data_IF_888859798422
#
_entry.id   IF_888859798422
#
_cell.length_a   1.000
_cell.length_b   1.000
_cell.length_c   1.000
_cell.angle_alpha   90.00
_cell.angle_beta   90.00
_cell.angle_gamma   90.00
#
_symmetry.space_group_name_H-M   'P 1'
#
loop_
_entity.id
_entity.type
_entity.pdbx_description
1 polymer ?
#
# COMPACT_ATOMS: atom_id res chain seq x y z
N UNK A 1 -21.66 15.70 25.24
CA UNK A 1 -22.47 14.67 25.29
C UNK A 1 -22.69 13.96 23.96
N UNK A 2 -21.80 12.91 23.33
CA UNK A 2 -21.82 12.50 22.28
C UNK A 2 -22.68 11.09 22.66
N UNK A 3 -23.50 10.45 22.44
CA UNK A 3 -23.81 9.26 22.81
C UNK A 3 -23.55 8.00 21.70
N UNK A 4 -23.18 7.14 22.60
CA UNK A 4 -22.45 5.79 21.21
C UNK A 4 -24.04 5.50 20.55
N UNK A 5 -25.05 6.04 20.32
CA UNK A 5 -25.61 5.40 19.36
C UNK A 5 -25.55 5.54 17.86
N UNK A 6 -24.17 6.09 17.79
CA UNK A 6 -23.67 6.68 16.25
C UNK A 6 -23.17 5.22 15.96
N UNK A 7 -22.78 4.11 16.23
CA UNK A 7 -21.84 2.48 15.98
C UNK A 7 -23.64 2.23 14.94
N UNK A 8 -23.23 1.00 14.19
CA UNK A 8 -24.20 -0.03 13.91
C UNK A 8 -25.03 -0.61 14.79
N UNK A 9 -26.35 -0.86 14.81
CA UNK A 9 -26.74 -1.57 15.12
C UNK A 9 -26.80 -3.26 15.35
N UNK A 10 -27.12 -4.45 16.79
CA UNK A 10 -26.76 -5.76 16.29
C UNK A 10 -27.39 -6.88 15.49
N UNK A 11 -26.99 -7.03 14.51
CA UNK A 11 -27.51 -7.51 13.22
C UNK A 11 -27.72 -6.66 11.87
N UNK A 12 -27.19 -5.67 11.88
CA UNK A 12 -27.02 -4.69 10.39
C UNK A 12 -25.93 -4.99 10.05
N UNK A 13 -25.77 -5.44 8.65
CA UNK A 13 -24.52 -5.58 8.16
C UNK A 13 -23.61 -4.32 8.35
N UNK A 14 -22.37 -5.02 8.83
CA UNK A 14 -21.82 -4.08 9.15
C UNK A 14 -21.21 -2.99 7.83
N UNK A 15 -21.08 -1.99 7.75
CA UNK A 15 -20.80 -1.53 6.41
C UNK A 15 -18.89 -0.87 7.21
N UNK A 16 -18.27 -1.28 6.88
CA UNK A 16 -16.82 -1.19 7.40
C UNK A 16 -15.78 0.37 7.47
N UNK A 17 -16.44 1.17 6.62
CA UNK A 17 -16.69 2.77 5.92
C UNK A 17 -17.38 3.57 6.89
N UNK A 18 -18.59 2.74 7.55
CA UNK A 18 -19.76 3.74 7.98
C UNK A 18 -18.80 3.35 9.56
N UNK A 19 -18.26 2.34 9.99
CA UNK A 19 -17.35 2.15 11.46
C UNK A 19 -16.02 3.19 11.29
N UNK A 20 -15.39 3.18 10.55
CA UNK A 20 -14.16 3.85 10.12
C UNK A 20 -15.08 5.32 10.75
N UNK A 21 -15.65 5.80 9.80
CA UNK A 21 -15.78 7.28 10.15
C UNK A 21 -16.47 7.59 10.95
N UNK A 22 -17.35 6.77 11.54
CA UNK A 22 -18.21 6.89 13.49
C UNK A 22 -16.74 6.94 14.59
N UNK A 23 -15.79 5.98 14.49
CA UNK A 23 -14.70 6.16 15.12
C UNK A 23 -13.72 7.49 15.17
N UNK A 24 -13.69 8.04 13.44
CA UNK A 24 -12.81 9.05 13.48
C UNK A 24 -13.59 10.18 13.96
N UNK A 25 -15.33 9.55 13.51
CA UNK A 25 -15.96 11.31 14.29
C UNK A 25 -15.47 11.03 16.23
N UNK A 26 -15.98 10.12 16.27
CA UNK A 26 -15.42 9.84 18.03
C UNK A 26 -14.27 10.01 18.68
N UNK A 27 -13.07 10.17 17.78
CA UNK A 27 -11.66 10.37 18.09
C UNK A 27 -12.58 11.93 18.02
N UNK A 28 -12.56 12.45 17.21
CA UNK A 28 -12.65 14.57 17.03
C UNK A 28 -13.78 14.69 17.64
N UNK A 29 -14.35 14.07 18.73
CA UNK A 29 -15.42 14.51 19.48
C UNK A 29 -14.95 14.52 20.90
N UNK A 30 -13.55 14.03 21.14
CA UNK A 30 -12.79 13.83 22.17
C UNK A 30 -11.61 15.10 22.64
N UNK A 31 -11.98 16.04 21.12
CA UNK A 31 -10.91 17.23 21.25
C UNK A 31 -11.86 18.26 22.94
N UNK A 32 -10.87 19.00 23.30
CA UNK A 32 -11.71 19.95 24.16
C UNK A 32 -12.24 20.99 23.31
N UNK A 33 -13.08 22.24 24.27
CA UNK A 33 -13.48 23.21 23.12
C UNK A 33 -12.77 24.39 22.72
N UNK A 34 -11.48 24.09 23.10
CA UNK A 34 -10.11 24.99 22.38
C UNK A 34 -8.92 24.42 22.75
N UNK A 35 -9.10 23.20 21.89
CA UNK A 35 -7.78 22.25 21.39
C UNK A 35 -7.75 20.81 21.82
N UNK A 36 -6.88 20.23 20.96
CA UNK A 36 -6.85 18.64 20.75
C UNK A 36 -6.38 18.07 22.09
N UNK A 37 -6.26 17.01 22.32
CA UNK A 37 -6.27 15.97 23.72
C UNK A 37 -5.35 16.55 24.96
N UNK A 38 -5.58 15.97 26.12
CA UNK A 38 -5.13 16.82 27.37
C UNK A 38 -3.24 16.67 27.21
N UNK A 39 -2.97 15.33 26.45
CA UNK A 39 -1.30 15.24 26.92
C UNK A 39 -0.80 16.07 24.66
N UNK A 40 0.03 15.85 25.13
CA UNK A 40 1.53 16.03 23.75
C UNK A 40 1.19 14.86 22.97
N UNK A 41 1.31 13.66 23.70
CA UNK A 41 1.67 12.74 23.26
C UNK A 41 0.29 12.28 22.49
N UNK A 42 -0.66 11.82 23.06
CA UNK A 42 -1.91 11.61 22.00
C UNK A 42 -2.03 12.56 20.79
N UNK A 43 -1.84 13.94 21.21
CA UNK A 43 -2.19 14.68 20.25
C UNK A 43 -1.03 14.43 19.09
N UNK A 44 -0.19 13.81 19.31
CA UNK A 44 0.85 13.72 18.30
C UNK A 44 0.09 12.21 17.48
N UNK A 45 0.12 11.17 18.37
CA UNK A 45 -0.14 10.24 17.66
C UNK A 45 -1.56 10.08 17.07
N UNK A 46 -2.59 10.97 17.49
CA UNK A 46 -3.89 10.98 16.73
C UNK A 46 -3.58 11.95 15.04
N UNK A 47 -2.33 13.23 15.27
CA UNK A 47 -1.89 13.46 14.32
C UNK A 47 -1.46 12.38 13.36
N UNK A 48 -0.75 11.44 14.05
CA UNK A 48 0.33 10.46 12.69
C UNK A 48 -1.16 9.37 12.45
N UNK A 49 -2.24 9.26 13.05
CA UNK A 49 -3.33 8.45 12.35
C UNK A 49 -3.67 9.03 11.26
N UNK A 50 -4.12 10.40 11.42
CA UNK A 50 -5.01 11.09 10.63
C UNK A 50 -3.97 11.75 9.11
N UNK A 51 -2.98 11.52 9.23
CA UNK A 51 -1.80 11.58 8.54
C UNK A 51 -1.48 10.77 7.58
N UNK A 52 -1.56 9.13 8.30
CA UNK A 52 -1.75 8.15 7.34
C UNK A 52 -2.90 7.91 6.51
N UNK A 53 -4.02 8.85 6.35
CA UNK A 53 -5.03 8.82 5.98
C UNK A 53 -5.52 9.87 4.85
N UNK A 54 -4.35 10.99 5.07
CA UNK A 54 -4.64 11.57 3.80
C UNK A 54 -4.65 10.84 2.11
N UNK A 55 -3.79 9.83 1.82
CA UNK A 55 -4.08 9.49 0.81
C UNK A 55 -5.31 9.37 0.43
N UNK A 56 -6.50 8.89 1.35
CA UNK A 56 -7.98 8.59 1.17
C UNK A 56 -8.94 9.75 1.37
N UNK A 57 -8.54 10.57 2.63
CA UNK A 57 -9.05 11.47 2.71
C UNK A 57 -8.75 12.69 2.93
N UNK A 58 -9.21 14.11 2.02
CA UNK A 58 -8.81 15.21 1.52
C UNK A 58 -8.85 16.12 3.46
N UNK A 59 -8.87 15.54 4.74
CA UNK A 59 -8.95 16.13 5.31
C UNK A 59 -8.07 17.04 6.37
N UNK A 60 -7.22 17.95 5.23
CA UNK A 60 -6.18 19.54 5.47
C UNK A 60 -6.38 19.96 6.52
N UNK A 61 -7.77 20.03 7.05
CA UNK A 61 -8.03 20.73 7.83
C UNK A 61 -7.71 20.26 8.99
N UNK A 62 -8.24 19.26 9.54
CA UNK A 62 -7.54 18.32 10.64
C UNK A 62 -5.80 18.50 11.26
N UNK A 63 -5.75 17.56 10.03
CA UNK A 63 -4.13 18.23 9.93
C UNK A 63 -3.22 19.36 10.28
N UNK A 64 -3.75 20.41 9.58
CA UNK A 64 -3.43 21.52 9.70
C UNK A 64 -3.48 22.16 11.37
N UNK A 65 -4.53 21.66 11.93
CA UNK A 65 -5.31 22.44 13.39
C UNK A 65 -3.91 21.70 14.22
N UNK A 66 -4.27 20.34 13.88
CA UNK A 66 -2.64 19.84 15.07
C UNK A 66 -1.32 19.99 15.05
N UNK A 67 -1.05 20.54 13.08
CA UNK A 67 0.39 20.93 13.28
C UNK A 67 0.20 22.45 14.05
N UNK A 68 -0.57 23.31 14.02
CA UNK A 68 -0.35 24.61 14.51
C UNK A 68 -0.36 24.33 16.38
N UNK A 69 -1.10 23.44 16.50
CA UNK A 69 -0.79 23.15 18.18
C UNK A 69 0.54 22.47 18.18
N UNK A 70 1.09 21.80 18.08
CA UNK A 70 2.49 21.13 18.00
C UNK A 70 3.37 22.17 17.74
N UNK A 71 3.04 23.07 16.93
CA UNK A 71 4.26 24.18 17.02
C UNK A 71 3.72 25.26 17.89
N UNK A 72 2.41 25.33 18.49
CA UNK A 72 2.77 26.11 19.60
C UNK A 72 2.06 25.72 21.08
N UNK A 73 0.95 25.45 22.06
CA UNK A 73 0.83 25.66 22.94
C UNK A 73 1.21 23.80 23.38
N UNK A 74 1.38 23.21 22.46
CA UNK A 74 1.18 21.71 22.71
C UNK A 74 3.00 21.04 21.99
N UNK A 75 3.64 21.97 21.97
CA UNK A 75 5.45 21.92 21.75
C UNK A 75 5.53 21.25 23.05
N UNK A 76 6.56 19.98 23.06
CA UNK A 76 7.08 19.44 23.81
C UNK A 76 8.10 20.59 24.85
N UNK A 77 8.20 21.01 25.96
CA UNK A 77 9.14 22.04 26.61
C UNK A 77 10.10 21.47 27.50
N UNK A 78 9.73 19.94 28.30
CA UNK A 78 10.73 19.50 28.66
C UNK A 78 10.87 18.16 28.29
N UNK A 79 11.68 17.54 27.16
CA UNK A 79 11.84 16.40 26.62
C UNK A 79 12.97 15.47 27.75
N UNK A 80 12.89 16.06 28.62
CA UNK A 80 14.15 14.72 29.19
C UNK A 80 12.46 14.21 30.58
N UNK A 81 11.31 14.54 30.23
CA UNK A 81 10.11 13.91 30.44
C UNK A 81 9.92 12.75 30.10
N UNK A 82 9.37 11.36 30.02
CA UNK A 82 9.14 9.96 29.41
C UNK A 82 8.49 10.26 28.16
N UNK A 83 6.84 11.19 28.81
CA UNK A 83 6.34 11.17 27.94
C UNK A 83 6.07 12.07 27.07
N UNK A 84 6.80 13.53 27.17
CA UNK A 84 7.13 14.92 26.07
C UNK A 84 8.48 13.80 25.32
N UNK A 85 9.25 12.87 25.57
CA UNK A 85 10.35 12.69 25.05
C UNK A 85 9.39 11.60 23.66
N UNK A 86 8.65 10.53 24.23
CA UNK A 86 8.06 9.83 23.49
C UNK A 86 6.99 10.74 22.10
N UNK A 87 6.62 11.70 22.87
CA UNK A 87 5.89 12.74 22.32
C UNK A 87 6.84 13.69 21.31
N UNK A 88 8.15 13.64 21.32
CA UNK A 88 8.92 14.51 20.29
C UNK A 88 8.90 13.07 19.19
N UNK A 89 9.14 12.06 19.80
CA UNK A 89 9.41 10.78 18.70
C UNK A 89 8.00 11.34 17.70
N UNK A 90 6.96 10.99 18.24
CA UNK A 90 5.70 10.73 17.61
C UNK A 90 5.57 11.48 16.51
N UNK A 91 5.94 12.96 17.44
CA UNK A 91 6.06 14.23 16.34
C UNK A 91 6.36 13.93 15.02
N UNK A 92 7.78 14.03 15.29
CA UNK A 92 8.84 13.62 14.00
C UNK A 92 8.12 12.59 12.85
N UNK A 93 7.63 11.39 13.16
CA UNK A 93 6.82 10.67 12.46
C UNK A 93 5.63 11.06 11.60
N UNK A 94 4.82 11.93 12.71
CA UNK A 94 3.67 12.60 12.41
C UNK A 94 4.14 13.47 10.85
N UNK A 95 5.12 14.49 10.90
CA UNK A 95 5.87 15.32 10.35
C UNK A 95 6.74 14.80 9.36
N UNK A 96 6.69 13.69 9.24
CA UNK A 96 7.70 12.54 8.26
C UNK A 96 6.43 12.28 7.34
N UNK A 97 5.41 11.71 7.71
CA UNK A 97 4.23 11.39 6.69
C UNK A 97 3.52 12.29 6.31
N UNK A 98 3.66 13.92 6.80
CA UNK A 98 2.78 14.80 6.40
C UNK A 98 4.07 15.82 5.49
N UNK A 99 4.82 15.27 4.96
CA UNK A 99 6.51 16.10 3.90
C UNK A 99 6.42 16.80 4.26
N UNK A 100 6.88 17.28 5.64
CA UNK A 100 7.49 18.34 6.72
C UNK A 100 8.78 17.69 7.15
N UNK A 101 9.33 17.07 6.19
CA UNK A 101 10.63 16.08 6.90
C UNK A 101 11.71 17.35 7.36
N UNK A 102 11.89 19.06 7.15
CA UNK A 102 12.57 19.90 8.29
C UNK A 102 12.10 20.13 9.72
N UNK A 103 10.82 19.51 9.73
CA UNK A 103 10.44 19.77 11.22
C UNK A 103 10.65 18.33 12.07
N UNK A 104 10.01 17.44 11.30
CA UNK A 104 10.21 16.14 11.38
C UNK A 104 11.88 15.99 12.10
N UNK A 105 12.83 16.32 10.98
CA UNK A 105 14.52 16.64 11.54
C UNK A 105 14.66 16.97 13.22
N UNK A 106 13.91 18.33 13.33
CA UNK A 106 14.17 19.21 14.00
C UNK A 106 13.56 18.44 15.49
N UNK A 107 13.21 17.70 15.39
CA UNK A 107 11.85 16.53 16.31
C UNK A 107 13.02 15.85 16.79
N UNK A 108 13.28 15.00 15.87
CA UNK A 108 14.09 14.04 16.61
C UNK A 108 15.23 13.99 16.62
N UNK A 109 15.73 15.36 16.62
CA UNK A 109 17.09 15.69 16.77
C UNK A 109 16.91 16.12 18.43
N UNK A 110 15.91 17.19 18.72
CA UNK A 110 15.86 16.93 19.87
C UNK A 110 15.78 15.93 20.84
N UNK A 111 14.94 14.62 20.03
CA UNK A 111 14.31 13.37 21.01
C UNK A 111 15.92 12.86 21.12
N UNK A 112 16.40 12.91 20.12
CA UNK A 112 17.89 12.16 20.56
C UNK A 112 18.90 12.84 21.33
N UNK A 113 18.65 14.17 21.51
CA UNK A 113 19.76 15.18 22.23
C UNK A 113 19.42 14.21 24.08
N UNK A 114 17.75 14.72 24.09
CA UNK A 114 17.78 13.98 25.19
C UNK A 114 17.20 12.51 25.68
N UNK A 115 17.37 11.95 24.94
CA UNK A 115 17.77 10.18 24.92
C UNK A 115 18.75 9.93 25.44
N UNK A 116 20.15 10.78 24.67
CA UNK A 116 21.61 10.22 24.93
C UNK A 116 21.28 11.05 26.55
N UNK A 117 21.33 12.12 26.86
CA UNK A 117 21.55 12.93 27.92
C UNK A 117 20.49 11.86 29.01
N UNK A 118 19.91 11.55 29.02
CA UNK A 118 18.55 10.14 30.12
C UNK A 118 20.25 8.79 29.95
N UNK A 119 20.10 8.64 28.70
CA UNK A 119 20.77 7.31 28.76
C UNK A 119 22.45 7.33 29.56
N UNK A 120 22.93 8.54 29.42
CA UNK A 120 24.58 9.09 30.28
C UNK A 120 24.47 9.46 31.08
N UNK A 121 23.35 10.29 32.30
CA UNK A 121 23.56 11.03 33.18
C UNK A 121 22.86 10.06 34.33
N UNK A 122 21.90 9.33 34.14
CA UNK A 122 20.76 8.42 35.06
C UNK A 122 21.79 7.22 35.80
N UNK A 123 21.68 7.16 37.02
CA UNK A 123 21.95 5.36 37.31
C UNK A 123 21.67 4.43 36.72
N UNK A 124 22.30 3.45 36.39
CA UNK A 124 21.88 2.30 35.40
C UNK A 124 20.88 1.53 36.19
N UNK A 125 20.84 1.82 37.23
CA UNK A 125 18.94 1.53 37.51
C UNK A 125 17.84 1.98 37.70
N UNK A 126 17.69 3.22 37.26
CA UNK A 126 16.69 4.37 37.32
C UNK A 126 16.88 4.47 35.45
N UNK A 127 17.78 4.05 35.10
CA UNK A 127 17.65 4.72 33.54
C UNK A 127 16.76 3.66 32.77
N UNK A 128 16.37 2.34 33.73
CA UNK A 128 15.14 1.54 32.97
C UNK A 128 13.84 1.80 33.52
N UNK A 129 13.50 3.06 33.69
CA UNK A 129 12.18 3.15 33.92
C UNK A 129 11.66 3.91 32.87
N UNK A 130 12.49 5.12 32.34
CA UNK A 130 12.21 5.92 31.29
C UNK A 130 11.76 4.86 29.62
N UNK A 131 12.24 3.34 29.60
CA UNK A 131 12.00 2.47 28.70
C UNK A 131 11.24 1.42 28.67
N UNK A 132 10.78 1.60 30.02
CA UNK A 132 9.66 0.42 30.70
C UNK A 132 8.18 0.37 30.01
N UNK A 133 7.80 1.55 29.80
CA UNK A 133 6.05 1.44 28.89
C UNK A 133 6.28 1.22 27.75
N UNK A 134 5.46 0.16 27.22
CA UNK A 134 5.75 -0.11 25.86
C UNK A 134 5.17 0.98 24.84
N UNK A 135 4.44 1.99 25.18
CA UNK A 135 4.22 3.44 24.19
C UNK A 135 4.76 4.12 23.62
N UNK A 136 6.26 4.34 24.66
CA UNK A 136 7.01 4.96 24.57
C UNK A 136 8.32 4.43 23.52
N UNK A 137 8.63 2.81 23.91
CA UNK A 137 9.08 2.22 23.17
C UNK A 137 8.90 2.02 21.60
N UNK A 138 7.46 2.05 21.55
CA UNK A 138 6.63 2.21 19.75
C UNK A 138 7.69 2.95 19.31
N UNK A 139 7.06 4.49 20.08
CA UNK A 139 6.94 5.77 19.64
C UNK A 139 8.49 5.93 18.85
N UNK A 140 9.66 5.66 20.02
CA UNK A 140 11.15 5.81 19.58
C UNK A 140 11.42 4.65 18.14
N UNK A 141 11.07 3.56 18.20
CA UNK A 141 11.16 2.62 17.01
C UNK A 141 10.15 3.29 15.77
N UNK A 142 9.25 3.87 16.04
CA UNK A 142 8.24 4.03 14.69
C UNK A 142 8.51 5.22 14.46
N UNK A 143 9.62 6.45 15.13
CA UNK A 143 9.81 7.66 14.47
C UNK A 143 11.64 7.23 13.92
N UNK A 144 11.61 6.71 14.53
CA UNK A 144 13.44 6.47 13.42
C UNK A 144 12.93 5.42 12.21
N UNK A 145 12.09 4.40 12.14
CA UNK A 145 11.68 4.10 10.88
C UNK A 145 10.58 5.33 9.90
N UNK A 146 9.80 5.46 10.38
CA UNK A 146 9.12 6.56 9.30
C UNK A 146 10.59 7.71 9.03
N UNK A 147 10.89 8.24 9.68
CA UNK A 147 12.27 9.24 9.40
C UNK A 147 13.79 8.80 8.63
N UNK A 148 13.23 7.17 8.15
CA UNK A 148 14.32 6.75 7.66
C UNK A 148 15.72 7.05 8.25
N UNK A 149 16.07 6.85 9.72
CA UNK A 149 16.78 7.47 10.57
C UNK A 149 17.16 6.34 11.46
N UNK A 150 18.64 5.91 11.76
CA UNK A 150 19.34 5.03 12.46
C UNK A 150 19.43 5.83 13.39
N UNK A 151 18.81 4.80 14.84
CA UNK A 151 19.00 4.69 16.42
C UNK A 151 20.86 5.31 16.94
N UNK A 152 20.93 6.42 17.53
CA UNK A 152 22.45 6.58 17.86
C UNK A 152 22.56 4.92 18.80
N UNK A 153 23.43 4.62 17.93
CA UNK A 153 23.96 3.15 18.56
C UNK A 153 23.28 3.09 20.25
N UNK A 154 23.78 4.32 20.97
CA UNK A 154 23.44 4.02 22.91
C UNK A 154 22.42 3.94 23.07
N UNK A 155 21.52 4.51 22.11
CA UNK A 155 19.93 4.58 22.39
C UNK A 155 19.23 3.16 22.08
N UNK A 156 19.43 2.42 20.81
CA UNK A 156 19.32 1.75 20.34
C UNK A 156 20.02 0.12 21.23
N UNK A 157 21.05 0.42 22.27
CA UNK A 157 21.46 -0.36 22.84
C UNK A 157 19.97 -0.44 24.11
N UNK A 158 19.91 0.37 24.66
CA UNK A 158 19.66 1.01 25.53
C UNK A 158 17.88 0.29 25.46
N UNK A 159 16.86 0.68 24.43
CA UNK A 159 15.75 -0.29 23.68
C UNK A 159 15.66 -1.04 23.50
N UNK A 160 17.09 -2.01 22.49
CA UNK A 160 16.61 -3.26 22.70
C UNK A 160 16.94 -4.17 24.13
N UNK A 161 17.87 -3.65 25.39
CA UNK A 161 17.77 -4.20 26.53
C UNK A 161 16.60 -4.08 27.22
N UNK A 162 15.62 -2.68 26.85
CA UNK A 162 14.50 -3.08 27.22
C UNK A 162 13.10 -3.73 26.70
N UNK A 163 13.13 -3.87 25.66
CA UNK A 163 12.41 -4.70 24.77
C UNK A 163 12.91 -5.76 25.34
N UNK A 164 13.92 -6.59 25.39
CA UNK A 164 14.24 -8.35 25.87
C UNK A 164 13.72 -8.30 27.38
N UNK A 165 14.32 -7.60 28.15
CA UNK A 165 13.38 -7.16 29.68
C UNK A 165 11.97 -7.54 29.79
N UNK A 166 10.76 -6.25 29.17
CA UNK A 166 9.95 -6.60 28.97
C UNK A 166 9.41 -7.89 28.37
N UNK A 167 10.01 -8.46 27.24
CA UNK A 167 9.71 -9.76 26.31
C UNK A 167 10.20 -10.74 28.11
N UNK A 168 11.19 -10.55 28.92
CA UNK A 168 11.54 -11.75 29.68
C UNK A 168 10.42 -11.86 30.89
N UNK A 169 9.69 -10.39 31.29
CA UNK A 169 8.76 -10.41 32.49
C UNK A 169 7.64 -11.10 32.01
N UNK A 170 7.50 -11.52 31.02
CA UNK A 170 6.28 -12.41 30.47
C UNK A 170 5.33 -11.47 29.71
N UNK A 171 5.54 -10.61 28.79
CA UNK A 171 5.21 -9.19 27.96
C UNK A 171 3.32 -10.05 27.60
N UNK A 172 3.86 -11.01 27.26
CA UNK A 172 2.75 -12.19 26.86
C UNK A 172 1.28 -12.44 27.87
N UNK A 173 1.50 -11.31 28.95
CA UNK A 173 0.21 -11.89 30.28
C UNK A 173 -0.63 -10.59 29.70
N UNK A 174 -0.08 -9.20 29.09
CA UNK A 174 -0.74 -8.43 29.05
C UNK A 174 -0.81 -8.12 27.34
N UNK A 175 -1.79 -8.27 26.87
CA UNK A 175 -2.30 -7.98 25.08
C UNK A 175 -1.65 -6.69 25.00
N UNK A 176 -1.66 -5.37 25.41
CA UNK A 176 -1.49 -4.37 25.27
C UNK A 176 -0.05 -3.62 25.35
N UNK A 177 0.88 -4.73 25.95
CA UNK A 177 2.19 -4.89 26.43
C UNK A 177 3.08 -5.26 25.15
N UNK A 178 2.03 -6.52 25.08
CA UNK A 178 2.50 -7.16 23.77
C UNK A 178 2.54 -6.37 22.85
N UNK A 179 1.02 -6.26 22.72
CA UNK A 179 0.88 -5.43 20.94
C UNK A 179 1.84 -4.33 20.61
N UNK A 180 2.54 -3.64 21.33
CA UNK A 180 3.45 -2.41 21.07
C UNK A 180 4.47 -3.00 21.01
N UNK A 181 5.21 -3.32 22.15
CA UNK A 181 6.37 -3.88 22.96
C UNK A 181 6.76 -5.07 21.51
N UNK A 182 5.63 -5.89 21.12
CA UNK A 182 6.22 -6.89 20.03
C UNK A 182 6.07 -6.26 18.54
N UNK A 183 5.46 -5.52 18.21
CA UNK A 183 5.32 -4.31 17.18
C UNK A 183 6.91 -3.86 17.01
N UNK A 184 7.18 -3.17 17.76
CA UNK A 184 8.43 -2.28 18.41
C UNK A 184 9.84 -3.79 18.29
N UNK A 185 9.64 -4.96 18.70
CA UNK A 185 10.40 -5.88 18.31
C UNK A 185 10.68 -5.99 17.20
N UNK A 186 9.43 -6.35 16.36
CA UNK A 186 9.56 -6.91 14.74
C UNK A 186 9.99 -5.67 14.22
N UNK A 187 9.91 -4.20 14.56
CA UNK A 187 10.46 -2.94 13.70
C UNK A 187 12.07 -2.81 13.67
N UNK A 188 12.24 -2.71 14.94
CA UNK A 188 14.04 -2.79 14.97
C UNK A 188 14.70 -3.60 14.32
N UNK A 189 14.19 -5.19 14.35
CA UNK A 189 14.93 -6.40 13.83
C UNK A 189 14.17 -6.66 12.32
N UNK A 190 13.88 -5.43 11.43
CA UNK A 190 13.71 -5.49 10.55
C UNK A 190 12.67 -6.83 9.72
N UNK A 191 12.02 -7.52 10.61
CA UNK A 191 11.35 -8.40 10.49
C UNK A 191 11.67 -9.54 10.13
N UNK A 192 13.21 -9.83 10.46
CA UNK A 192 13.84 -10.96 10.45
C UNK A 192 12.90 -12.10 10.89
N UNK A 193 13.23 -13.06 10.31
CA UNK A 193 12.42 -14.76 10.45
C UNK A 193 12.95 -15.50 11.75
N UNK A 194 13.95 -14.63 12.24
CA UNK A 194 13.78 -15.12 14.25
C UNK A 194 12.80 -14.38 14.69
N UNK A 195 12.78 -13.44 14.56
CA UNK A 195 12.08 -12.04 15.33
C UNK A 195 10.29 -12.68 15.03
N UNK A 196 10.48 -13.01 13.71
CA UNK A 196 8.86 -12.95 13.26
C UNK A 196 8.31 -14.68 14.41
N UNK A 197 9.62 -15.61 14.01
CA UNK A 197 8.73 -16.55 14.99
C UNK A 197 9.13 -15.90 16.69
N UNK A 198 10.06 -15.42 16.97
CA UNK A 198 9.83 -15.19 18.22
C UNK A 198 9.08 -14.73 19.01
N UNK A 199 8.25 -13.64 18.16
CA UNK A 199 6.94 -12.72 18.31
C UNK A 199 5.83 -13.18 18.58
N UNK A 200 5.38 -14.34 17.25
CA UNK A 200 4.16 -15.23 16.80
C UNK A 200 4.45 -16.45 17.83
N UNK A 201 5.00 -16.85 18.71
CA UNK A 201 4.87 -17.87 19.77
C UNK A 201 3.84 -17.70 20.78
N UNK A 202 3.20 -16.29 21.36
CA UNK A 202 2.31 -16.51 21.79
C UNK A 202 1.07 -16.23 21.33
N UNK A 203 1.01 -15.18 20.13
CA UNK A 203 -0.36 -15.68 19.56
C UNK A 203 -0.58 -17.13 19.35
N UNK A 204 0.17 -17.96 18.83
CA UNK A 204 0.08 -19.12 18.23
C UNK A 204 -0.75 -20.26 19.70
N UNK A 205 -0.42 -19.97 20.60
CA UNK A 205 -0.49 -20.27 22.05
C UNK A 205 -2.34 -20.14 22.00
N UNK A 206 -2.79 -19.06 22.06
CA UNK A 206 -3.76 -18.28 22.10
C UNK A 206 -5.14 -19.23 22.26
N UNK A 207 -5.26 -19.25 23.65
CA UNK A 207 -7.08 -19.85 23.65
C UNK A 207 -7.39 -18.89 23.47
N UNK A 208 -8.26 -18.79 22.08
CA UNK A 208 -9.37 -17.64 21.30
C UNK A 208 -10.35 -17.95 22.35
N UNK A 209 -10.90 -19.15 22.72
CA UNK A 209 -11.89 -18.86 23.30
C UNK A 209 -12.79 -18.11 24.96
N UNK A 210 -11.23 -17.72 25.10
CA UNK A 210 -10.76 -16.78 26.68
C UNK A 210 -10.79 -15.52 26.43
N UNK A 211 -10.34 -15.39 24.84
CA UNK A 211 -10.19 -13.43 24.60
C UNK A 211 -11.48 -12.70 24.87
N UNK A 212 -11.91 -11.90 25.61
CA UNK A 212 -12.97 -10.99 25.90
C UNK A 212 -12.52 -9.56 25.72
N UNK A 213 -11.95 -9.45 26.93
CA UNK A 213 -11.37 -7.62 26.91
C UNK A 213 -10.05 -7.82 26.23
N UNK A 214 -8.76 -8.74 25.83
CA UNK A 214 -7.49 -8.56 25.40
C UNK A 214 -7.59 -8.53 23.71
N UNK A 215 -8.57 -8.65 23.06
CA UNK A 215 -8.91 -8.81 21.98
C UNK A 215 -8.18 -7.35 21.05
N UNK A 216 -8.70 -6.23 21.51
CA UNK A 216 -8.14 -5.11 20.44
C UNK A 216 -6.98 -4.91 20.49
N UNK A 217 -6.21 -4.84 21.19
CA UNK A 217 -4.22 -4.71 20.97
C UNK A 217 -3.97 -6.07 20.25
N UNK A 218 -4.03 -7.65 20.56
CA UNK A 218 -4.22 -8.15 19.52
C UNK A 218 -4.29 -7.94 18.10
N UNK A 219 -5.76 -7.78 17.89
CA UNK A 219 -6.29 -7.84 16.54
C UNK A 219 -5.19 -6.21 16.14
N UNK A 220 -5.35 -5.25 16.46
CA UNK A 220 -4.41 -4.42 16.03
C UNK A 220 -3.07 -4.78 15.89
N UNK A 221 -2.21 -5.85 17.06
CA UNK A 221 -1.31 -5.83 16.55
C UNK A 221 -1.24 -6.96 14.99
N UNK A 222 -1.98 -7.72 14.62
CA UNK A 222 -2.44 -8.56 13.76
C UNK A 222 -2.54 -7.63 12.47
N UNK A 223 -3.29 -6.74 12.46
CA UNK A 223 -3.23 -5.86 11.12
C UNK A 223 -2.82 -4.85 10.68
N UNK A 224 -1.75 -4.81 11.73
CA UNK A 224 -0.66 -3.88 11.38
C UNK A 224 0.62 -4.30 11.09
N UNK A 225 0.88 -5.47 11.51
CA UNK A 225 2.35 -6.63 11.19
C UNK A 225 1.86 -7.26 10.20
N UNK A 226 1.13 -7.98 9.79
CA UNK A 226 0.33 -8.81 8.57
C UNK A 226 1.19 -9.26 7.98
N UNK A 227 1.18 -8.28 7.33
CA UNK A 227 2.06 -8.60 5.55
C UNK A 227 3.06 -9.14 5.64
N UNK A 228 3.76 -8.07 6.54
CA UNK A 228 5.71 -8.30 7.05
C UNK A 228 6.00 -9.33 7.39
N UNK A 229 5.18 -9.81 8.63
CA UNK A 229 5.18 -11.32 9.50
C UNK A 229 4.77 -12.35 8.90
N UNK A 230 3.51 -12.43 7.80
CA UNK A 230 3.43 -13.48 6.71
C UNK A 230 4.75 -13.82 5.62
N UNK A 231 5.18 -12.75 5.14
CA UNK A 231 6.37 -13.05 4.17
C UNK A 231 7.42 -13.54 4.75
N UNK A 232 7.71 -13.24 6.09
CA UNK A 232 9.06 -13.71 6.74
C UNK A 232 9.06 -15.11 7.76
N UNK A 233 7.84 -15.81 7.74
CA UNK A 233 7.60 -16.85 8.25
C UNK A 233 7.47 -18.25 7.51
N UNK A 234 7.56 -19.63 8.00
CA UNK A 234 7.00 -20.75 7.50
C UNK A 234 5.58 -20.70 7.26
N UNK A 235 5.24 -21.66 5.96
CA UNK A 235 3.50 -21.67 5.53
C UNK A 235 3.09 -22.41 6.56
N UNK A 236 3.46 -23.13 7.23
CA UNK A 236 2.66 -24.14 8.27
C UNK A 236 2.12 -22.64 9.48
N UNK A 237 3.20 -21.99 10.03
CA UNK A 237 2.54 -21.13 11.12
C UNK A 237 1.81 -20.21 10.09
N UNK A 238 2.31 -20.04 9.11
CA UNK A 238 1.12 -18.65 8.14
C UNK A 238 -0.41 -19.06 8.19
N UNK A 239 -0.76 -20.36 8.14
CA UNK A 239 -1.83 -20.80 8.48
C UNK A 239 -2.63 -20.65 9.41
N UNK A 240 -1.86 -20.97 10.47
CA UNK A 240 -2.67 -21.10 11.96
C UNK A 240 -2.07 -19.63 12.27
N UNK A 241 -1.90 -18.41 11.71
CA UNK A 241 -1.67 -16.54 12.59
C UNK A 241 -2.86 -16.13 11.21
N UNK A 242 -3.19 -16.81 10.54
CA UNK A 242 -4.54 -16.83 8.92
C UNK A 242 -5.62 -16.81 10.07
N UNK A 243 -5.92 -18.18 10.38
CA UNK A 243 -7.10 -18.96 11.52
C UNK A 243 -7.54 -17.82 12.44
N UNK A 244 -6.07 -17.12 13.48
CA UNK A 244 -6.05 -16.51 14.81
C UNK A 244 -7.28 -15.19 13.76
N UNK A 245 -6.17 -14.51 13.39
CA UNK A 245 -6.61 -13.08 13.21
C UNK A 245 -7.97 -13.21 12.25
N UNK A 246 -8.54 -14.24 12.01
CA UNK A 246 -10.00 -14.03 11.55
C UNK A 246 -10.96 -14.18 13.03
N UNK A 247 -10.44 -15.45 13.70
CA UNK A 247 -11.08 -15.09 14.69
C UNK A 247 -11.26 -14.02 15.76
N UNK A 248 -10.31 -13.92 16.30
CA UNK A 248 -9.82 -12.09 17.09
C UNK A 248 -10.49 -11.10 15.90
N UNK A 249 -10.47 -11.13 14.75
CA UNK A 249 -11.67 -9.92 14.32
C UNK A 249 -13.01 -9.81 14.82
N UNK A 250 -13.48 -11.64 14.19
CA UNK A 250 -14.72 -11.85 14.68
C UNK A 250 -15.04 -11.50 15.93
N UNK A 251 -14.17 -11.78 16.69
CA UNK A 251 -14.62 -11.46 18.31
C UNK A 251 -14.77 -9.97 18.76
N UNK A 252 -13.61 -9.29 17.85
CA UNK A 252 -13.87 -8.12 18.50
C UNK A 252 -14.95 -7.12 17.82
N UNK A 253 -15.55 -7.45 16.34
CA UNK A 253 -16.82 -6.99 15.61
C UNK A 253 -17.67 -7.02 16.68
N UNK A 254 -18.26 -8.49 17.52
CA UNK A 254 -18.73 -8.73 18.28
C UNK A 254 -19.04 -8.20 19.84
N UNK A 255 -17.63 -8.00 19.93
CA UNK A 255 -17.33 -7.27 21.11
C UNK A 255 -18.48 -5.77 20.98
N UNK A 256 -17.53 -4.86 20.06
CA UNK A 256 -17.74 -3.76 19.44
C UNK A 256 -19.43 -3.56 19.12
N UNK A 257 -20.59 -4.93 18.93
CA UNK A 257 -21.65 -4.79 18.62
C UNK A 257 -22.61 -4.82 20.14
N UNK A 258 -21.81 -5.54 20.84
CA UNK A 258 -22.41 -5.80 22.25
C UNK A 258 -22.20 -4.41 23.62
N UNK A 259 -21.70 -4.09 22.76
CA UNK A 259 -21.02 -3.21 24.06
C UNK A 259 -21.72 -1.32 23.40
N UNK A 260 -22.39 -0.61 24.77
CA UNK A 260 -22.88 0.85 24.77
C UNK A 260 -21.33 0.92 25.11
N UNK A 261 -20.48 1.41 24.20
CA UNK A 261 -19.07 2.09 25.00
C UNK A 261 -19.24 3.14 25.48
N UNK A 262 -19.37 3.08 26.80
CA UNK A 262 -19.26 4.50 27.25
C UNK A 262 -17.99 5.02 27.48
N UNK A 263 -17.98 6.58 27.37
CA UNK A 263 -16.54 7.03 27.18
C UNK A 263 -15.81 7.56 28.64
N UNK A 264 -14.64 7.11 29.07
CA UNK A 264 -14.08 7.73 30.21
C UNK A 264 -13.44 8.59 29.72
N UNK A 265 -13.53 9.81 30.87
CA UNK A 265 -12.97 11.23 30.66
C UNK A 265 -11.87 10.97 31.61
N UNK A 266 -10.32 10.68 31.33
CA UNK A 266 -9.06 11.00 32.09
C UNK A 266 -8.66 9.84 33.54
N UNK A 267 -8.05 8.95 32.56
CA UNK A 267 -7.50 8.03 34.47
C UNK A 267 -6.08 8.58 34.17
N UNK A 268 -5.56 9.64 35.22
CA UNK A 268 -4.13 9.49 35.91
C UNK A 268 -3.47 7.74 36.13
N UNK A 269 -2.90 7.63 36.12
CA UNK A 269 -2.39 6.08 36.11
C UNK A 269 -2.02 5.43 37.39
N UNK A 270 -2.55 6.34 38.59
CA UNK A 270 -2.57 6.01 39.90
C UNK A 270 -3.37 6.12 40.73
N UNK A 271 -4.81 6.13 39.97
CA UNK A 271 -6.01 6.30 40.51
C UNK A 271 -6.94 4.59 41.08
N UNK A 272 -6.89 4.82 42.47
CA UNK A 272 -7.79 3.49 42.34
C UNK A 272 -8.94 3.66 42.46
N UNK A 273 -9.31 2.14 41.43
CA UNK A 273 -10.47 1.87 40.88
C UNK A 273 -11.75 1.23 42.18
N UNK A 274 -12.39 2.43 42.77
CA UNK A 274 -13.30 2.16 43.46
C UNK A 274 -14.49 3.33 42.85
N UNK A 275 -15.79 2.57 42.88
CA UNK A 275 -16.88 2.99 42.38
C UNK A 275 -17.15 3.99 40.88
N UNK A 276 -17.52 2.88 40.24
CA UNK A 276 -18.44 3.40 38.96
C UNK A 276 -18.98 2.24 38.37
N UNK A 277 -20.73 1.81 39.39
CA UNK A 277 -21.75 1.08 38.40
C UNK A 277 -22.46 1.17 37.30
N UNK A 278 -21.23 0.94 36.34
CA UNK A 278 -22.26 1.15 35.02
C UNK A 278 -21.14 0.34 34.14
N UNK A 279 -21.87 -0.95 33.75
CA UNK A 279 -21.39 -2.51 32.74
C UNK A 279 -20.48 -2.17 31.07
N UNK A 280 -20.41 -0.56 31.19
CA UNK A 280 -19.89 -0.13 30.29
C UNK A 280 -18.41 -0.01 29.66
N UNK A 281 -17.81 -0.64 28.87
CA UNK A 281 -16.45 -0.51 28.43
C UNK A 281 -16.14 0.85 28.04
N UNK A 282 -14.92 0.89 29.21
CA UNK A 282 -13.75 2.12 29.02
C UNK A 282 -13.11 2.31 27.84
N UNK A 283 -12.90 2.66 26.82
CA UNK A 283 -11.44 3.00 26.04
C UNK A 283 -10.80 3.97 26.13
N UNK A 284 -10.00 3.81 25.98
CA UNK A 284 -8.73 5.09 26.03
C UNK A 284 -8.53 5.90 24.83
N UNK A 285 -8.19 6.97 24.50
CA UNK A 285 -7.68 7.36 23.70
C UNK A 285 -6.84 6.66 22.73
N UNK A 286 -5.55 5.83 23.43
CA UNK A 286 -5.16 5.07 22.71
C UNK A 286 -5.70 3.82 21.47
N UNK A 287 -6.31 3.07 22.21
CA UNK A 287 -6.98 2.17 22.03
C UNK A 287 -8.55 2.51 20.98
N UNK A 288 -8.90 3.67 21.35
CA UNK A 288 -9.66 4.60 19.82
C UNK A 288 -8.82 4.38 18.91
N UNK A 289 -8.14 5.05 18.89
CA UNK A 289 -6.63 5.26 17.89
C UNK A 289 -6.32 3.87 16.91
N UNK A 290 -6.16 2.88 17.84
CA UNK A 290 -5.83 1.38 17.18
C UNK A 290 -7.10 1.02 16.76
N UNK A 291 -8.31 1.33 17.06
CA UNK A 291 -9.62 1.01 16.66
C UNK A 291 -9.48 1.50 14.62
N UNK A 292 -9.24 2.69 15.22
CA UNK A 292 -9.42 3.42 13.98
C UNK A 292 -8.65 3.03 12.78
N UNK A 293 -7.22 2.65 13.35
CA UNK A 293 -6.09 2.06 11.98
C UNK A 293 -6.48 0.48 11.83
N UNK A 294 -7.23 0.09 12.47
CA UNK A 294 -8.10 -1.44 11.97
C UNK A 294 -8.90 -0.96 11.14
N UNK A 295 -10.01 -0.46 11.09
CA UNK A 295 -11.78 0.14 10.49
C UNK A 295 -10.33 0.75 9.36
N UNK A 296 -9.55 1.54 9.26
CA UNK A 296 -8.73 2.15 8.14
C UNK A 296 -8.20 0.90 7.00
N UNK A 297 -7.47 0.11 7.82
CA UNK A 297 -6.82 -0.90 6.89
C UNK A 297 -8.28 -2.00 6.44
N UNK A 298 -9.17 -2.10 7.27
CA UNK A 298 -10.30 -3.25 6.65
C UNK A 298 -10.97 -2.44 5.27
N UNK A 299 -11.14 -0.91 6.05
CA UNK A 299 -11.80 -0.09 4.74
C UNK A 299 -10.95 -0.53 3.36
N UNK A 300 -9.67 -0.23 3.18
CA UNK A 300 -8.49 -0.03 2.40
C UNK A 300 -8.54 -1.67 1.89
N UNK A 301 -9.06 -2.60 2.30
CA UNK A 301 -8.63 -4.20 2.02
C UNK A 301 -10.07 -4.63 1.42
N UNK A 302 -10.95 -3.27 1.88
CA UNK A 302 -12.48 -4.11 0.86
C UNK A 302 -12.44 -3.17 -0.47
N UNK A 303 -11.50 -1.67 -0.48
CA UNK A 303 -11.04 -1.25 -1.73
C UNK A 303 -9.74 -2.06 -2.49
N UNK A 304 -9.26 -2.95 -2.09
CA UNK A 304 -8.60 -3.33 -2.21
C UNK A 304 -8.65 -4.97 -3.25
N UNK A 305 -8.36 -4.98 -4.95
CA UNK A 305 -8.33 -5.74 -5.60
C UNK A 305 -8.17 -7.21 -4.49
N UNK A 306 -9.03 -8.27 -4.80
CA UNK A 306 -9.53 -9.70 -4.18
C UNK A 306 -7.95 -10.36 -4.31
N UNK A 307 -7.82 -11.74 -4.06
CA UNK A 307 -6.48 -12.05 -3.95
C UNK A 307 -6.31 -12.98 -5.80
N UNK A 308 -7.86 -13.16 -6.41
CA UNK A 308 -8.16 -13.59 -7.60
C UNK A 308 -7.70 -11.91 -8.52
N UNK A 309 -7.87 -11.21 -8.18
CA UNK A 309 -7.57 -9.74 -8.95
C UNK A 309 -5.92 -9.67 -8.85
N UNK A 310 -5.20 -9.33 -7.57
CA UNK A 310 -3.92 -9.85 -7.70
C UNK A 310 -2.80 -10.75 -8.80
N UNK A 311 -3.71 -12.44 -8.35
CA UNK A 311 -3.27 -13.29 -8.75
C UNK A 311 -3.93 -12.97 -10.91
N UNK A 312 -4.92 -12.42 -11.37
CA UNK A 312 -5.09 -11.77 -12.34
C UNK A 312 -4.16 -10.97 -12.55
N UNK A 313 -3.88 -9.70 -11.87
CA UNK A 313 -2.19 -8.81 -12.57
C UNK A 313 -1.81 -9.35 -12.29
N UNK A 314 -0.95 -10.28 -11.89
CA UNK A 314 0.18 -11.10 -12.05
C UNK A 314 0.68 -12.18 -13.54
N UNK A 315 -0.70 -12.97 -13.45
CA UNK A 315 -0.89 -13.59 -14.77
C UNK A 315 -1.06 -12.61 -16.08
N UNK A 316 -1.70 -11.73 -15.80
CA UNK A 316 -1.93 -10.46 -17.28
C UNK A 316 0.10 -9.96 -17.18
N UNK A 317 0.59 -9.41 -16.29
CA UNK A 317 1.75 -8.74 -16.10
C UNK A 317 2.35 -9.78 -16.76
N UNK A 318 2.35 -11.40 -16.61
CA UNK A 318 3.69 -12.45 -17.00
C UNK A 318 2.97 -12.46 -18.70
N UNK A 319 2.00 -12.56 -18.97
CA UNK A 319 1.31 -12.90 -20.58
C UNK A 319 1.74 -11.79 -21.42
N UNK A 320 1.36 -10.20 -20.66
CA UNK A 320 2.54 -9.52 -21.53
C UNK A 320 4.29 -9.41 -21.67
N UNK A 321 4.65 -9.84 -20.34
CA UNK A 321 6.06 -9.71 -20.38
C UNK A 321 6.75 -11.12 -21.30
N UNK A 322 5.86 -11.99 -21.72
CA UNK A 322 5.96 -12.98 -22.13
C UNK A 322 6.16 -12.32 -23.89
N UNK A 323 4.92 -11.83 -23.96
CA UNK A 323 4.76 -11.42 -25.20
C UNK A 323 5.30 -10.35 -26.23
N UNK A 324 6.08 -9.54 -25.14
CA UNK A 324 7.27 -8.25 -25.15
C UNK A 324 9.12 -9.76 -25.93
N UNK A 325 9.23 -9.92 -24.70
CA UNK A 325 10.41 -11.00 -24.77
C UNK A 325 10.43 -11.44 -26.38
N UNK A 326 9.30 -12.08 -26.79
CA UNK A 326 9.00 -12.76 -27.92
C UNK A 326 9.53 -11.51 -29.40
N UNK A 327 8.74 -11.22 -28.82
CA UNK A 327 8.28 -9.29 -29.92
C UNK A 327 9.44 -8.82 -30.25
N UNK A 328 10.33 -8.27 -29.06
CA UNK A 328 11.52 -8.16 -29.14
C UNK A 328 12.66 -8.09 -29.94
N UNK A 329 12.97 -9.79 -29.76
CA UNK A 329 13.31 -10.75 -29.86
C UNK A 329 13.46 -10.71 -31.85
N UNK A 330 12.30 -11.04 -32.09
CA UNK A 330 12.15 -11.50 -33.06
C UNK A 330 11.74 -10.30 -34.09
N UNK A 331 11.23 -8.80 -33.63
CA UNK A 331 11.77 -7.78 -34.26
C UNK A 331 12.96 -7.29 -34.34
N UNK A 332 13.74 -7.59 -33.78
CA UNK A 332 15.28 -7.24 -33.85
C UNK A 332 15.75 -8.13 -35.16
N UNK A 333 15.49 -9.56 -35.25
CA UNK A 333 15.98 -10.33 -35.92
C UNK A 333 15.78 -9.82 -37.45
N UNK A 334 14.58 -9.65 -37.99
CA UNK A 334 13.74 -8.95 -39.03
C UNK A 334 14.49 -7.33 -39.52
N UNK A 335 15.14 -6.79 -38.71
CA UNK A 335 15.37 -5.68 -38.68
C UNK A 335 14.56 -3.88 -38.14
N UNK A 336 13.83 -4.34 -37.11
CA UNK A 336 12.59 -3.61 -36.75
C UNK A 336 13.00 -3.09 -35.28
N UNK A 337 14.38 -3.79 -35.07
CA UNK A 337 14.55 -3.48 -33.29
C UNK A 337 14.44 -2.02 -32.95
N UNK A 338 15.30 -0.78 -33.83
CA UNK A 338 15.37 0.20 -33.60
C UNK A 338 13.90 1.30 -33.53
N UNK A 339 13.09 0.52 -34.37
CA UNK A 339 11.60 1.39 -33.83
C UNK A 339 10.82 0.80 -32.62
N UNK A 340 11.30 -0.29 -32.19
CA UNK A 340 10.36 -0.57 -30.79
C UNK A 340 11.17 0.45 -29.92
N UNK A 341 13.00 0.44 -30.01
CA UNK A 341 13.83 1.25 -28.68
C UNK A 341 13.18 2.62 -28.88
N UNK A 342 12.76 2.98 -30.34
CA UNK A 342 12.01 4.30 -30.15
C UNK A 342 10.99 4.63 -29.40
N UNK A 343 10.46 3.67 -29.66
CA UNK A 343 8.63 3.47 -28.74
C UNK A 343 8.76 3.46 -27.23
N UNK A 344 9.65 2.97 -26.74
CA UNK A 344 9.95 2.83 -25.58
C UNK A 344 10.74 4.28 -25.00
N UNK A 345 11.64 4.75 -25.49
CA UNK A 345 12.07 5.87 -25.29
C UNK A 345 11.08 6.59 -25.02
N UNK A 346 9.98 7.18 -26.23
CA UNK A 346 9.17 7.67 -26.19
C UNK A 346 8.40 8.02 -25.00
N UNK A 347 7.78 6.35 -24.59
CA UNK A 347 6.50 6.14 -23.58
C UNK A 347 7.72 6.57 -21.98
N UNK A 348 8.74 6.77 -21.83
CA UNK A 348 9.45 6.41 -20.81
C UNK A 348 9.49 8.47 -20.59
N UNK A 349 9.69 9.22 -21.38
CA UNK A 349 9.48 10.64 -20.91
C UNK A 349 8.09 10.83 -20.92
N UNK A 350 7.92 12.28 -19.59
CA UNK A 350 6.38 12.94 -19.03
C UNK A 350 6.21 13.91 -20.85
N UNK A 351 6.60 13.84 -21.53
CA UNK A 351 6.03 14.88 -22.56
C UNK A 351 5.09 14.15 -23.95
N UNK A 352 4.28 15.16 -24.44
CA UNK A 352 3.02 14.50 -24.85
C UNK A 352 3.77 14.34 -26.43
N UNK A 353 4.38 15.19 -26.52
CA UNK A 353 5.05 15.01 -28.07
C UNK A 353 6.05 13.63 -28.34
N UNK A 354 6.64 13.12 -27.35
CA UNK A 354 7.37 11.97 -27.28
C UNK A 354 6.32 10.76 -27.32
N UNK A 355 5.14 10.98 -26.74
CA UNK A 355 3.77 9.78 -27.01
C UNK A 355 3.53 9.70 -27.77
N UNK A 356 3.36 10.84 -28.35
CA UNK A 356 2.58 11.04 -29.87
C UNK A 356 3.92 10.01 -31.49
N UNK A 357 5.10 10.32 -30.67
CA UNK A 357 5.93 10.06 -31.36
C UNK A 357 6.24 8.57 -31.59
N UNK A 358 5.65 7.88 -30.10
CA UNK A 358 5.80 6.59 -29.92
C UNK A 358 4.46 5.94 -30.48
N UNK A 359 3.46 6.75 -30.39
CA UNK A 359 2.42 6.28 -31.87
C UNK A 359 2.33 6.04 -33.42
N UNK A 360 3.30 6.93 -33.66
CA UNK A 360 3.47 6.46 -34.59
C UNK A 360 4.66 5.62 -35.28
N UNK A 361 5.64 5.51 -34.22
CA UNK A 361 5.88 4.68 -34.17
C UNK A 361 5.48 3.22 -34.62
N UNK A 362 4.39 3.00 -33.31
CA UNK A 362 3.79 1.88 -33.64
C UNK A 362 2.90 1.62 -34.94
N UNK A 363 2.80 2.51 -36.27
CA UNK A 363 2.56 2.53 -37.09
C UNK A 363 3.50 2.21 -38.07
N UNK A 364 4.77 2.50 -37.77
CA UNK A 364 6.02 2.36 -38.44
C UNK A 364 6.40 1.14 -38.36
N UNK A 365 6.58 0.17 -37.32
CA UNK A 365 6.39 -1.35 -36.92
C UNK A 365 5.78 -1.88 -37.57
N UNK A 366 3.99 -1.92 -38.04
CA UNK A 366 3.37 -2.47 -38.99
C UNK A 366 3.77 -2.27 -40.24
N UNK A 367 3.47 -0.96 -40.70
CA UNK A 367 4.38 -0.73 -41.78
C UNK A 367 5.37 -1.37 -42.48
N UNK A 368 6.65 -1.77 -41.44
CA UNK A 368 8.00 -1.95 -42.00
C UNK A 368 7.65 -3.44 -42.11
N UNK A 369 6.89 -4.14 -41.26
CA UNK A 369 6.76 -5.41 -40.83
C UNK A 369 6.16 -5.77 -42.09
N UNK A 370 4.69 -5.65 -42.94
CA UNK A 370 4.21 -5.76 -43.91
C UNK A 370 5.05 -5.75 -45.12
N UNK A 371 6.17 -5.26 -45.35
CA UNK A 371 6.87 -4.73 -46.23
C UNK A 371 8.03 -6.54 -46.21
N UNK A 372 8.40 -6.44 -45.03
CA UNK A 372 9.70 -7.36 -45.35
C UNK A 372 8.62 -8.85 -45.23
N UNK A 373 7.42 -8.76 -44.90
CA UNK A 373 6.75 -10.18 -44.72
C UNK A 373 6.68 -10.55 -46.05
N UNK A 374 5.91 -9.68 -47.34
CA UNK A 374 5.06 -9.40 -48.29
C UNK A 374 5.89 -9.06 -48.75
N UNK A 375 6.58 -9.96 -49.68
CA UNK A 375 7.53 -9.68 -51.11
C UNK A 375 6.80 -9.97 -52.41
N UNK A 376 5.57 -11.04 -52.42
CA UNK A 376 4.93 -11.63 -53.47
C UNK A 376 4.71 -10.78 -54.55
N UNK A 377 4.36 -10.65 -56.22
CA UNK A 377 4.79 -9.38 -56.90
C UNK A 377 3.15 -9.25 -57.02
N UNK A 378 2.69 -8.36 -57.33
CA UNK A 378 1.28 -7.95 -57.96
C UNK A 378 0.26 -7.14 -56.81
N UNK A 379 -0.20 -6.64 -57.34
CA UNK A 379 -1.02 -5.69 -56.52
C UNK A 379 -2.37 -6.38 -55.76
N UNK A 380 -2.96 -7.07 -56.35
CA UNK A 380 -3.82 -8.00 -55.90
C UNK A 380 -3.31 -9.49 -55.33
N UNK A 381 -4.07 -9.56 -54.02
CA UNK A 381 -3.73 -11.29 -53.97
C UNK A 381 -5.24 -11.83 -53.47
N UNK A 382 -5.17 -13.14 -54.05
CA UNK A 382 -6.55 -14.26 -53.86
C UNK A 382 -6.79 -15.17 -52.74
N UNK A 383 -7.44 -14.62 -51.85
CA UNK A 383 -7.36 -15.14 -50.47
C UNK A 383 -8.27 -16.39 -50.47
N UNK A 384 -7.82 -17.50 -49.85
CA UNK A 384 -8.38 -19.02 -49.75
C UNK A 384 -10.25 -19.25 -49.80
N UNK A 385 -10.79 -17.90 -49.24
CA UNK A 385 -12.10 -18.01 -49.73
C UNK A 385 -12.82 -17.50 -51.23
N UNK A 386 -11.49 -16.94 -51.87
CA UNK A 386 -11.92 -16.98 -53.31
C UNK A 386 -11.72 -15.14 -53.27
N UNK A 387 -12.07 -14.26 -52.21
CA UNK A 387 -11.94 -13.02 -52.35
C UNK A 387 -10.52 -11.97 -52.56
N UNK A 388 -10.60 -11.28 -53.19
CA UNK A 388 -9.46 -10.70 -53.56
C UNK A 388 -9.38 -9.04 -52.95
N UNK A 389 -8.07 -9.27 -52.47
CA UNK A 389 -7.55 -7.91 -51.43
C UNK A 389 -6.71 -7.45 -52.37
N UNK A 390 -6.23 -6.09 -52.06
CA UNK A 390 -5.31 -5.03 -52.98
C UNK A 390 -4.07 -5.32 -51.72
N UNK A 391 -3.07 -5.56 -52.22
CA UNK A 391 -1.74 -5.52 -51.59
C UNK A 391 -0.89 -4.78 -52.01
N UNK A 392 -1.35 -3.12 -52.60
CA UNK A 392 -0.58 -1.89 -53.14
C UNK A 392 0.59 -1.20 -51.92
N UNK A 393 1.34 -0.51 -52.00
CA UNK A 393 2.36 -0.03 -51.30
C UNK A 393 1.95 0.05 -49.13
N UNK A 394 0.56 0.68 -49.34
CA UNK A 394 -0.47 1.68 -48.54
C UNK A 394 -1.50 0.74 -47.87
N UNK A 395 -1.27 -0.84 -47.93
CA UNK A 395 -2.33 -1.86 -47.64
C UNK A 395 -1.39 -2.55 -45.97
N UNK A 396 -1.05 -1.79 -45.89
CA UNK A 396 -0.12 -2.86 -44.46
C UNK A 396 -1.21 -3.86 -44.03
N UNK A 397 -2.21 -3.98 -43.64
CA UNK A 397 -3.56 -4.68 -42.94
C UNK A 397 -3.40 -6.07 -44.33
N UNK A 398 -3.97 -5.60 -45.42
CA UNK A 398 -3.76 -6.61 -46.08
C UNK A 398 -2.80 -7.83 -46.63
N UNK A 399 -1.44 -6.57 -46.98
CA UNK A 399 -0.83 -7.21 -46.70
C UNK A 399 -0.09 -8.23 -45.48
N UNK A 400 -0.10 -7.95 -44.25
CA UNK A 400 -0.41 -9.09 -43.29
C UNK A 400 -0.92 -10.08 -43.17
N UNK A 401 -2.79 -9.51 -43.52
CA UNK A 401 -4.02 -10.88 -44.00
C UNK A 401 -3.31 -11.76 -45.12
N UNK A 402 -3.03 -11.20 -46.45
CA UNK A 402 -2.03 -12.07 -47.68
C UNK A 402 -1.34 -13.04 -46.68
N UNK A 403 -0.26 -12.54 -46.13
CA UNK A 403 0.52 -13.27 -45.64
C UNK A 403 0.54 -14.39 -44.61
N UNK A 404 -1.08 -14.15 -43.62
CA UNK A 404 -1.11 -15.27 -43.18
C UNK A 404 -2.11 -16.20 -44.21
N UNK A 405 -2.27 -16.13 -44.88
CA UNK A 405 -2.87 -16.79 -46.25
C UNK A 405 -2.40 -17.50 -46.40
N UNK A 406 -0.98 -17.04 -46.97
CA UNK A 406 -0.07 -17.89 -47.75
C UNK A 406 0.88 -18.54 -46.86
N UNK A 407 1.23 -18.38 -45.71
CA UNK A 407 1.18 -19.73 -44.23
C UNK A 407 0.69 -20.56 -43.88
N UNK A 408 -0.79 -20.50 -44.87
CA UNK A 408 -1.52 -21.48 -44.18
C UNK A 408 -2.10 -21.68 -42.85
N UNK A 409 -2.41 -20.19 -42.17
CA UNK A 409 -2.68 -19.95 -41.32
C UNK A 409 -4.63 -20.43 -41.01
N UNK A 410 -4.66 -21.26 -39.78
CA UNK A 410 -6.07 -21.78 -40.04
C UNK A 410 -7.56 -20.68 -40.36
N UNK A 411 -8.66 -21.66 -40.80
CA UNK A 411 -9.98 -20.76 -41.69
C UNK A 411 -10.60 -20.19 -40.22
N UNK A 412 -9.97 -21.03 -39.10
CA UNK A 412 -10.61 -21.00 -37.47
C UNK A 412 -10.31 -19.47 -36.64
N UNK A 413 -8.33 -19.28 -37.12
CA UNK A 413 -7.93 -18.19 -36.83
C UNK A 413 -7.60 -17.07 -37.46
N UNK A 414 -7.11 -17.03 -38.69
CA UNK A 414 -7.40 -16.09 -39.66
C UNK A 414 -8.73 -15.45 -38.81
N UNK A 415 -10.00 -15.49 -39.03
CA UNK A 415 -10.87 -14.29 -38.07
C UNK A 415 -10.55 -13.57 -36.96
N UNK A 416 -9.62 -14.08 -36.23
CA UNK A 416 -9.57 -13.52 -34.80
C UNK A 416 -8.22 -12.44 -35.03
N UNK A 417 -7.35 -13.23 -35.79
CA UNK A 417 -6.06 -12.05 -35.67
C UNK A 417 -6.42 -10.39 -36.91
N UNK A 418 -7.58 -10.81 -38.11
CA UNK A 418 -7.86 -10.19 -38.67
C UNK A 418 -8.75 -9.38 -37.75
N UNK A 419 -9.28 -9.28 -36.67
CA UNK A 419 -10.13 -8.33 -35.60
C UNK A 419 -9.11 -7.74 -35.39
N UNK A 420 -7.81 -8.45 -34.60
CA UNK A 420 -7.61 -7.66 -33.74
C UNK A 420 -6.14 -6.58 -34.73
N UNK A 421 -5.87 -7.23 -35.81
CA UNK A 421 -5.40 -6.12 -36.85
C UNK A 421 -6.08 -4.96 -37.08
N UNK A 422 -7.21 -5.26 -37.62
CA UNK A 422 -8.53 -3.81 -37.41
C UNK A 422 -8.59 -2.98 -36.48
N UNK A 423 -8.65 -3.83 -35.25
CA UNK A 423 -9.00 -3.03 -34.04
C UNK A 423 -7.91 -1.80 -33.29
N UNK A 424 -6.49 -2.73 -34.00
CA UNK A 424 -5.14 -1.99 -33.60
C UNK A 424 -4.38 -0.77 -34.79
N UNK A 425 -4.96 -0.82 -36.02
CA UNK A 425 -5.01 -0.03 -36.73
C UNK A 425 -5.92 1.20 -36.57
N UNK A 426 -7.38 0.83 -36.46
CA UNK A 426 -8.22 2.01 -36.10
C UNK A 426 -8.02 2.38 -35.25
N UNK A 427 -7.67 2.24 -34.03
CA UNK A 427 -6.98 2.50 -32.58
C UNK A 427 -5.93 3.42 -33.04
N UNK A 428 -5.25 2.74 -33.84
CA UNK A 428 -3.70 4.02 -34.39
C UNK A 428 -4.42 5.24 -35.25
N UNK A 429 -4.86 5.35 -36.41
CA UNK A 429 -5.45 6.58 -37.11
C UNK A 429 -6.31 7.02 -36.45
N UNK A 430 -7.24 6.90 -35.75
CA UNK A 430 -8.12 6.94 -34.06
C UNK A 430 -7.06 8.50 -33.37
N UNK A 431 -5.90 7.91 -32.81
CA UNK A 431 -5.00 8.96 -32.37
C UNK A 431 -3.85 9.75 -33.17
N UNK A 432 -3.77 8.95 -34.09
CA UNK A 432 -3.16 10.29 -35.03
C UNK A 432 -3.93 11.13 -35.70
N UNK A 433 -5.16 11.10 -35.91
CA UNK A 433 -6.39 11.88 -36.45
C UNK A 433 -6.69 13.15 -35.40
N UNK A 434 -6.70 12.34 -34.32
CA UNK A 434 -6.92 13.10 -33.15
C UNK A 434 -6.32 14.14 -32.98
N UNK A 435 -4.60 13.56 -32.90
CA UNK A 435 -3.58 14.40 -32.67
C UNK A 435 -2.93 15.72 -33.29
N UNK A 436 -3.46 15.18 -34.93
CA UNK A 436 -3.31 16.51 -36.08
C UNK A 436 -3.97 16.93 -36.17
N UNK A 437 -5.41 17.31 -35.84
CA UNK A 437 -6.05 18.30 -35.59
C UNK A 437 -5.46 19.20 -34.49
N UNK A 438 -4.64 19.05 -34.03
CA UNK A 438 -4.51 20.02 -33.17
C UNK A 438 -5.17 20.14 -31.48
N UNK A 439 -6.66 19.76 -31.26
CA UNK A 439 -7.32 19.92 -30.37
C UNK A 439 -7.36 18.78 -29.09
N UNK A 440 -6.26 17.49 -29.29
CA UNK A 440 -6.39 16.77 -28.49
C UNK A 440 -4.60 16.54 -28.06
N UNK A 441 -4.16 16.42 -26.74
CA UNK A 441 -3.43 16.05 -26.51
C UNK A 441 -3.10 14.78 -25.96
N UNK A 442 -2.47 13.99 -26.66
CA UNK A 442 -2.22 12.41 -26.74
C UNK A 442 -1.80 12.33 -25.29
N UNK A 443 -2.16 11.78 -24.34
CA UNK A 443 -2.30 11.19 -22.81
C UNK A 443 -1.36 10.13 -22.96
N UNK A 444 -0.71 9.74 -22.22
CA UNK A 444 0.37 8.51 -21.55
C UNK A 444 -0.77 7.37 -21.76
N UNK A 445 -1.53 7.55 -21.15
CA UNK A 445 -2.57 6.02 -21.06
C UNK A 445 -2.95 6.00 -22.63
N UNK A 446 -3.21 6.43 -23.59
CA UNK A 446 -3.84 6.60 -24.84
C UNK A 446 -2.58 5.94 -25.67
N UNK A 447 -1.17 6.40 -25.34
CA UNK A 447 0.03 5.84 -25.62
C UNK A 447 0.27 4.43 -25.52
N UNK A 448 0.35 4.21 -23.81
CA UNK A 448 0.45 2.45 -23.90
C UNK A 448 -0.90 2.04 -24.61
N UNK A 449 -2.00 2.07 -24.22
CA UNK A 449 -3.10 1.32 -24.64
C UNK A 449 -2.29 0.92 -26.25
N UNK A 450 -2.05 1.99 -26.87
CA UNK A 450 -1.65 1.40 -28.61
C UNK A 450 -0.58 0.49 -28.53
N UNK A 451 0.08 0.78 -27.63
CA UNK A 451 1.42 0.17 -27.42
C UNK A 451 1.24 -1.15 -27.31
N UNK A 452 0.29 -1.77 -25.74
CA UNK A 452 -0.28 -2.85 -25.68
C UNK A 452 -0.99 -3.93 -26.64
N UNK A 453 -1.99 -3.01 -27.92
CA UNK A 453 -2.26 -3.80 -28.38
C UNK A 453 -1.23 -3.84 -29.37
N UNK A 454 -0.56 -3.48 -29.83
CA UNK A 454 0.77 -4.18 -31.11
C UNK A 454 1.67 -4.97 -30.50
N UNK A 455 2.01 -5.07 -29.42
CA UNK A 455 2.58 -6.06 -28.38
C UNK A 455 2.00 -7.54 -28.52
N UNK A 456 0.68 -7.43 -28.52
CA UNK A 456 -0.35 -8.62 -28.47
C UNK A 456 -0.91 -9.21 -29.70
N UNK A 457 -0.98 -8.17 -30.62
CA UNK A 457 -1.09 -8.41 -32.35
C UNK A 457 -0.04 -8.61 -32.83
N UNK A 458 1.38 -8.24 -32.39
CA UNK A 458 2.55 -9.25 -32.75
C UNK A 458 2.74 -10.28 -32.44
N UNK A 459 2.43 -10.66 -30.91
CA UNK A 459 2.45 -11.77 -30.28
C UNK A 459 1.95 -12.89 -30.62
N UNK A 460 0.82 -12.99 -31.17
CA UNK A 460 -0.25 -13.23 -32.05
C UNK A 460 0.30 -13.80 -33.45
N UNK A 461 1.06 -12.62 -34.11
CA UNK A 461 1.16 -12.83 -35.64
C UNK A 461 2.30 -13.82 -35.27
N UNK A 462 3.09 -13.90 -34.59
CA UNK A 462 4.49 -14.52 -34.11
C UNK A 462 4.37 -16.10 -33.71
N UNK A 463 3.07 -16.18 -33.15
CA UNK A 463 2.96 -17.70 -32.67
C UNK A 463 2.27 -18.09 -33.63
N UNK A 464 1.74 -17.30 -34.93
CA UNK A 464 0.88 -18.05 -36.03
C UNK A 464 1.85 -18.54 -36.67
N UNK A 465 3.11 -17.62 -36.94
CA UNK A 465 3.93 -17.74 -38.24
C UNK A 465 5.44 -17.81 -38.08
N UNK A 466 6.41 -18.45 -38.91
CA UNK A 466 7.72 -18.51 -38.80
C UNK A 466 8.59 -16.59 -39.09
N UNK A 467 7.67 -16.11 -39.13
CA UNK A 467 8.16 -14.47 -40.15
C UNK A 467 9.10 -14.52 -41.18
N UNK A 468 8.91 -15.38 -41.95
CA UNK A 468 10.02 -16.16 -43.08
C UNK A 468 8.80 -15.44 -43.93
N UNK A 469 9.38 -14.12 -44.67
CA UNK A 469 8.83 -13.68 -46.20
C UNK A 469 8.10 -14.30 -46.85
N UNK A 470 7.13 -14.07 -47.07
CA UNK A 470 5.90 -15.22 -48.45
C UNK A 470 6.96 -14.68 -49.88
N UNK A 471 7.67 -15.05 -50.84
CA UNK A 471 8.05 -14.72 -51.91
C UNK A 471 7.23 -14.97 -52.87
#
# INVERSE_FOLDING_TARGET
MVSVSQLPKPGEKLDLAELHKSIHNLVLSRRKDVGFWEGTLETAWAGLTFASHLEVNQDTFVINLIKGEILGDKRPTNPNAESELAACYMIAAFFQEINLSSNAVEFIELANKSALEIATHVDPEERFHLFSTPEYLYAIVLAHQATNRLLPDKINEVVLASLDRIREADWYRNAYIFALAGTAYLMINDYSQTACELVMVWPLTLDLTKIDEASLPITWFFERNWDLVRLNINETHRKTIDETAVVLRSKLLHSLDQFDVQLAWSLPMDADQDEAGSDGLIISTIELLMLDEIAEKHSQQSLILTQEEIDGHRLLSSAFQHYKLLVDEKLAQVGLGGELDAIYEGLATDNPASWQNAILGCRNVLYGLSKILWQVPGDEYKLPNGEKISVKQDREKNRLLAYLAYKGVSKTQQPIIKAEFEAMINLTLTLIDKSAKAKHKISKEEAFSLVMALYVTLGELIALTDLEPAT
#
